data_IF_130394034806
#
_entry.id   IF_130394034806
#
_cell.length_a   1.000
_cell.length_b   1.000
_cell.length_c   1.000
_cell.angle_alpha   90.00
_cell.angle_beta   90.00
_cell.angle_gamma   90.00
#
_symmetry.space_group_name_H-M   'P 1'
#
loop_
_entity.id
_entity.type
_entity.pdbx_description
1 polymer ?
#
# COMPACT_ATOMS: atom_id res chain seq x y z
N UNK A 1 0.41 -20.13 -18.45
CA UNK A 1 1.66 -20.09 -17.69
C UNK A 1 1.29 -21.07 -16.76
N UNK A 2 2.25 -21.79 -16.21
CA UNK A 2 2.27 -22.85 -15.56
C UNK A 2 2.61 -22.20 -13.77
N UNK A 3 1.31 -22.05 -12.90
CA UNK A 3 1.69 -21.44 -11.47
C UNK A 3 2.92 -22.16 -10.80
N UNK A 4 3.53 -21.24 -10.02
CA UNK A 4 4.81 -21.49 -9.51
C UNK A 4 4.50 -22.68 -8.11
N UNK A 5 5.15 -23.33 -7.32
CA UNK A 5 4.72 -23.99 -6.72
C UNK A 5 5.35 -23.21 -5.47
N UNK A 6 4.58 -23.73 -4.42
CA UNK A 6 5.49 -22.70 -2.90
C UNK A 6 6.54 -22.55 -2.88
N UNK A 7 7.72 -23.69 -3.09
CA UNK A 7 8.93 -23.20 -2.98
C UNK A 7 9.57 -22.71 -3.87
N UNK A 8 9.10 -22.36 -5.02
CA UNK A 8 9.28 -21.75 -5.92
C UNK A 8 9.18 -20.47 -6.11
N UNK A 9 7.89 -20.00 -5.52
CA UNK A 9 7.97 -18.62 -4.82
C UNK A 9 8.37 -18.07 -3.80
N UNK A 10 8.87 -19.06 -2.83
CA UNK A 10 9.90 -18.40 -1.76
C UNK A 10 11.22 -18.51 -2.70
N UNK A 11 11.80 -18.76 -3.33
CA UNK A 11 13.35 -18.80 -3.72
C UNK A 11 12.57 -17.60 -4.18
N UNK A 12 11.97 -16.83 -5.06
CA UNK A 12 12.25 -16.00 -6.22
C UNK A 12 11.74 -14.51 -5.14
N UNK A 13 10.54 -14.86 -4.13
CA UNK A 13 10.74 -13.69 -2.77
C UNK A 13 12.45 -13.74 -2.40
N UNK A 14 12.69 -14.52 -1.63
CA UNK A 14 14.59 -14.50 -1.05
C UNK A 14 14.93 -13.70 -2.34
N UNK A 15 15.28 -14.18 -3.27
CA UNK A 15 16.13 -13.60 -4.71
C UNK A 15 15.32 -12.23 -4.92
N UNK A 16 14.70 -12.12 -4.80
CA UNK A 16 14.07 -10.22 -4.74
C UNK A 16 14.53 -9.25 -3.67
N UNK A 17 14.88 -10.23 -2.64
CA UNK A 17 15.38 -9.21 -1.44
C UNK A 17 17.02 -8.96 -1.86
N UNK A 18 17.68 -9.63 -2.69
CA UNK A 18 19.35 -8.78 -3.22
C UNK A 18 19.26 -7.23 -3.65
N UNK A 19 18.13 -7.13 -4.85
CA UNK A 19 18.10 -5.98 -5.39
C UNK A 19 17.86 -4.86 -4.61
N UNK A 20 16.47 -5.09 -3.76
CA UNK A 20 15.78 -4.14 -2.67
C UNK A 20 17.19 -3.76 -1.76
N UNK A 21 17.73 -4.67 -0.96
CA UNK A 21 18.92 -4.06 -0.35
C UNK A 21 19.30 -3.68 -0.78
N UNK A 22 20.47 -3.68 -2.12
CA UNK A 22 21.49 -3.45 -2.58
C UNK A 22 21.43 -1.97 -4.17
N UNK A 23 19.87 -1.31 -3.60
CA UNK A 23 19.73 -0.96 -4.86
C UNK A 23 20.25 0.67 -4.27
N UNK A 24 20.83 1.54 -4.88
CA UNK A 24 21.20 3.04 -4.87
C UNK A 24 20.20 3.81 -3.92
N UNK A 25 20.24 4.88 -2.83
CA UNK A 25 19.47 5.51 -2.91
C UNK A 25 18.29 6.39 -3.54
N UNK A 26 18.45 7.03 -4.67
CA UNK A 26 17.84 7.74 -5.50
C UNK A 26 17.16 6.89 -6.50
N UNK A 27 17.02 5.65 -7.12
CA UNK A 27 16.48 4.57 -7.74
C UNK A 27 15.28 3.85 -6.18
N UNK A 28 15.74 3.88 -5.44
CA UNK A 28 14.79 3.25 -4.35
C UNK A 28 13.98 4.23 -4.13
N UNK A 29 14.19 5.36 -3.98
CA UNK A 29 13.33 6.79 -3.09
C UNK A 29 12.56 7.19 -4.08
N UNK A 30 12.80 7.39 -5.43
CA UNK A 30 12.00 7.50 -6.70
C UNK A 30 10.83 6.31 -6.56
N UNK A 31 11.34 5.26 -6.38
CA UNK A 31 10.56 3.71 -6.50
C UNK A 31 9.55 3.88 -5.41
N UNK A 32 9.86 4.21 -4.33
CA UNK A 32 9.21 4.66 -3.20
C UNK A 32 8.45 5.36 -3.47
N UNK A 33 8.37 6.72 -3.99
CA UNK A 33 7.48 7.91 -3.91
C UNK A 33 6.49 7.43 -5.07
N UNK A 34 6.64 6.62 -5.44
CA UNK A 34 5.68 6.33 -6.98
C UNK A 34 4.78 5.33 -6.20
N UNK A 35 5.26 4.36 -5.20
CA UNK A 35 4.32 3.63 -4.76
C UNK A 35 3.53 4.01 -3.93
N UNK A 36 4.07 4.60 -2.69
CA UNK A 36 2.70 5.96 -2.25
C UNK A 36 1.81 6.45 -2.91
N UNK A 37 2.10 7.28 -3.91
CA UNK A 37 1.40 7.96 -5.26
C UNK A 37 0.66 6.70 -5.90
N UNK A 38 1.06 5.83 -5.95
CA UNK A 38 -0.02 4.54 -6.64
C UNK A 38 -1.13 4.02 -5.40
N UNK A 39 -0.48 4.07 -4.40
CA UNK A 39 -1.69 3.50 -3.00
C UNK A 39 -2.97 4.27 -2.79
N UNK A 40 -2.03 5.61 -2.87
CA UNK A 40 -3.13 7.09 -2.81
C UNK A 40 -3.98 7.15 -3.77
N UNK A 41 -3.86 6.93 -4.98
CA UNK A 41 -4.64 6.94 -6.31
C UNK A 41 -5.84 6.05 -6.25
N UNK A 42 -5.11 4.38 -5.59
CA UNK A 42 -6.23 3.66 -5.31
C UNK A 42 -7.10 4.40 -3.94
N UNK A 43 -7.00 4.38 -3.39
CA UNK A 43 -7.48 5.16 -1.83
C UNK A 43 -8.34 6.01 -2.14
N UNK A 44 -8.19 7.33 -3.42
CA UNK A 44 -8.96 8.04 -3.72
C UNK A 44 -9.98 7.69 -4.56
N UNK A 45 -9.62 6.37 -5.41
CA UNK A 45 -10.28 5.97 -6.40
C UNK A 45 -11.66 5.34 -5.64
N UNK A 46 -11.18 4.45 -4.56
CA UNK A 46 -12.41 4.06 -3.46
C UNK A 46 -13.07 4.39 -3.18
N UNK A 47 -12.29 5.78 -1.96
CA UNK A 47 -13.46 7.09 -1.69
C UNK A 47 -14.52 7.47 -2.19
N UNK A 48 -13.71 7.68 -4.02
CA UNK A 48 -15.03 8.39 -5.05
C UNK A 48 -15.99 7.24 -5.40
N UNK A 49 -15.49 6.13 -5.72
CA UNK A 49 -17.02 5.25 -6.05
C UNK A 49 -17.58 4.66 -4.92
N UNK A 50 -17.23 5.07 -3.48
CA UNK A 50 -18.14 4.43 -2.40
C UNK A 50 -18.64 5.83 -1.54
N UNK A 51 -18.44 7.05 -1.66
CA UNK A 51 -18.32 7.81 -0.70
C UNK A 51 -19.99 7.89 -0.23
N UNK A 52 -21.04 7.92 -1.05
CA UNK A 52 -22.08 8.31 -1.14
C UNK A 52 -22.37 6.73 -0.01
N UNK A 53 -22.71 5.32 -0.54
CA UNK A 53 -22.87 4.68 -0.16
C UNK A 53 -22.70 3.99 1.18
N UNK A 54 -21.19 4.68 1.81
CA UNK A 54 -20.84 4.54 2.76
C UNK A 54 -21.37 5.54 3.73
N UNK A 55 -22.17 6.69 3.23
CA UNK A 55 -22.41 7.59 4.00
C UNK A 55 -23.86 7.70 4.66
N UNK A 56 -24.68 6.34 4.19
CA UNK A 56 -26.15 5.82 4.26
C UNK A 56 -26.06 4.78 5.22
N UNK A 57 -26.15 4.34 6.13
CA UNK A 57 -26.83 3.55 6.57
C UNK A 57 -27.35 2.65 6.15
N UNK A 58 -27.95 2.30 5.19
CA UNK A 58 -28.89 1.14 4.57
C UNK A 58 -28.01 0.75 3.74
N UNK A 59 -27.01 1.16 2.80
CA UNK A 59 -26.07 1.08 1.77
C UNK A 59 -24.35 0.81 2.65
N UNK A 60 -24.48 0.80 3.61
CA UNK A 60 -23.35 0.79 4.51
C UNK A 60 -22.70 -0.33 3.90
N UNK A 61 -22.75 -1.35 3.97
CA UNK A 61 -22.52 -2.79 3.90
C UNK A 61 -22.03 -2.62 2.31
N UNK A 62 -22.82 -2.40 1.31
CA UNK A 62 -22.74 -2.24 -0.47
C UNK A 62 -21.06 -1.22 -0.21
N UNK A 63 -21.50 -0.29 0.17
CA UNK A 63 -20.47 0.45 -0.27
C UNK A 63 -18.80 -0.09 0.11
N UNK A 64 -18.81 -0.65 1.32
CA UNK A 64 -17.74 -1.62 2.40
C UNK A 64 -17.20 -2.42 0.48
N UNK A 65 -18.16 -3.06 0.27
CA UNK A 65 -17.79 -3.56 -1.10
C UNK A 65 -17.37 -2.97 -1.89
N UNK A 66 -18.13 -1.86 -2.53
CA UNK A 66 -17.44 -1.29 -3.50
C UNK A 66 -16.16 -0.68 -2.97
N UNK A 67 -15.77 -0.20 -2.31
CA UNK A 67 -14.39 0.28 -1.45
C UNK A 67 -13.63 -0.74 -1.63
N UNK A 68 -13.74 -1.83 -1.01
CA UNK A 68 -12.93 -2.79 -0.69
C UNK A 68 -12.57 -3.56 -2.73
N UNK A 69 -13.22 -3.22 -3.02
CA UNK A 69 -13.27 -3.81 -5.02
C UNK A 69 -12.23 -3.26 -5.70
N UNK A 70 -12.21 -1.56 -5.69
CA UNK A 70 -11.55 -0.36 -5.92
C UNK A 70 -10.47 -0.52 -5.38
N UNK A 71 -10.13 -0.81 -4.50
CA UNK A 71 -8.91 -0.17 -3.43
C UNK A 71 -7.41 -0.55 -3.98
N UNK A 72 -7.87 -2.22 -4.32
CA UNK A 72 -6.61 -3.05 -4.93
C UNK A 72 -5.65 -2.91 -6.14
N UNK A 73 -6.62 -1.88 -6.85
CA UNK A 73 -5.70 -0.87 -8.09
C UNK A 73 -4.44 -0.53 -7.83
N UNK A 74 -4.55 0.19 -6.79
CA UNK A 74 -3.44 0.62 -6.07
C UNK A 74 -2.00 -0.05 -5.87
N UNK A 75 -2.46 -1.32 -5.94
CA UNK A 75 -1.74 -2.60 -5.42
C UNK A 75 -0.59 -3.15 -6.85
N UNK A 76 -2.25 -3.14 -7.53
CA UNK A 76 -1.84 -3.80 -9.11
C UNK A 76 -1.00 -2.69 -9.70
N UNK A 77 -1.21 -1.52 -9.80
CA UNK A 77 -0.19 -0.12 -9.64
C UNK A 77 1.22 -0.60 -9.55
N UNK A 78 1.19 -0.83 -8.31
CA UNK A 78 2.65 -1.35 -7.34
C UNK A 78 3.62 -2.14 -8.14
N UNK A 79 2.66 -3.35 -8.20
CA UNK A 79 3.26 -4.60 -8.69
C UNK A 79 3.92 -4.75 -10.20
N UNK A 80 2.61 -3.83 -11.17
CA UNK A 80 2.99 -3.65 -12.68
C UNK A 80 3.53 -3.19 -13.60
N UNK A 81 3.56 -1.93 -12.41
CA UNK A 81 4.84 -0.79 -12.77
C UNK A 81 5.72 -1.18 -12.12
N UNK A 82 6.50 -1.74 -11.16
CA UNK A 82 7.94 -1.93 -10.59
C UNK A 82 7.80 -1.19 -8.95
N UNK A 83 7.04 -0.85 -8.78
CA UNK A 83 7.88 0.18 -7.33
C UNK A 83 7.52 -0.12 -6.00
N UNK A 84 8.39 0.17 -5.37
CA UNK A 84 8.82 0.05 -3.93
C UNK A 84 7.82 0.70 -3.01
N UNK A 85 6.92 -0.73 -2.26
CA UNK A 85 6.00 -0.52 -1.08
C UNK A 85 6.45 -1.13 -0.13
N UNK A 86 6.50 -0.16 1.04
CA UNK A 86 7.00 -0.67 2.43
C UNK A 86 6.36 -2.15 2.79
N UNK A 87 4.91 -2.31 2.75
CA UNK A 87 4.34 -3.09 3.22
C UNK A 87 4.51 -4.41 2.80
N UNK A 88 4.94 -4.51 1.15
CA UNK A 88 5.38 -5.34 0.36
C UNK A 88 6.85 -6.15 0.88
N UNK A 89 7.63 -4.86 1.24
CA UNK A 89 9.37 -5.39 1.08
C UNK A 89 9.37 -5.82 2.48
N UNK A 90 8.19 -6.14 3.68
CA UNK A 90 8.35 -6.90 4.91
C UNK A 90 8.78 -8.37 4.27
N UNK A 91 8.52 -8.78 3.17
CA UNK A 91 9.19 -9.90 2.70
C UNK A 91 10.40 -9.85 2.47
N UNK A 92 11.52 -9.56 2.53
CA UNK A 92 12.65 -9.13 2.73
C UNK A 92 12.98 -10.08 3.89
N UNK A 93 12.52 -10.39 4.93
CA UNK A 93 12.73 -11.00 5.99
C UNK A 93 12.97 -12.23 5.76
N UNK A 94 12.64 -12.73 4.32
CA UNK A 94 13.11 -14.31 3.99
C UNK A 94 14.80 -14.20 3.23
N UNK A 95 14.90 -13.15 2.57
CA UNK A 95 16.50 -12.96 2.23
C UNK A 95 17.46 -12.88 3.35
N UNK A 96 16.30 -12.59 4.62
CA UNK A 96 17.88 -12.30 5.85
C UNK A 96 17.71 -13.71 6.32
N UNK A 97 16.14 -14.73 6.73
CA UNK A 97 16.51 -15.73 7.11
C UNK A 97 17.51 -16.67 5.93
N UNK A 98 17.23 -16.22 4.55
CA UNK A 98 18.19 -17.35 3.88
C UNK A 98 19.41 -16.92 3.55
N UNK A 99 20.01 -15.55 4.44
CA UNK A 99 21.49 -15.20 4.54
C UNK A 99 21.76 -14.66 3.30
N UNK A 100 21.05 -14.40 2.22
CA UNK A 100 20.99 -13.41 1.06
C UNK A 100 21.56 -11.99 1.57
N UNK A 101 20.39 -11.47 2.14
CA UNK A 101 20.85 -9.60 2.75
C UNK A 101 21.25 -9.85 4.10
N UNK A 102 21.71 -8.61 4.46
CA UNK A 102 22.00 -7.90 5.60
C UNK A 102 20.76 -7.40 6.42
N UNK A 103 20.59 -8.14 7.73
CA UNK A 103 19.22 -7.43 8.51
C UNK A 103 19.96 -5.71 8.41
N UNK A 104 20.92 -4.76 8.10
CA UNK A 104 21.24 -3.36 7.83
C UNK A 104 20.65 -2.92 6.34
N UNK A 105 20.33 -3.88 5.74
CA UNK A 105 20.13 -3.61 4.12
C UNK A 105 18.70 -3.70 4.12
N UNK A 106 17.86 -4.27 4.93
CA UNK A 106 16.53 -4.97 4.88
C UNK A 106 16.09 -3.46 5.81
N UNK A 107 16.76 -2.97 7.02
CA UNK A 107 16.40 -1.95 7.29
C UNK A 107 16.48 -0.10 6.67
N UNK A 108 18.01 -0.55 6.12
CA UNK A 108 17.94 0.66 5.28
C UNK A 108 16.77 0.53 3.89
N UNK A 109 16.43 -0.25 3.53
CA UNK A 109 15.44 -0.29 2.67
C UNK A 109 14.14 0.47 2.96
N UNK A 110 13.43 -0.23 4.29
CA UNK A 110 12.71 -0.48 4.81
C UNK A 110 12.62 1.62 5.17
N UNK A 111 13.21 2.35 6.10
CA UNK A 111 13.22 3.24 6.09
C UNK A 111 13.46 4.49 4.86
N UNK A 112 13.68 4.10 4.12
CA UNK A 112 13.89 4.81 2.43
C UNK A 112 12.41 5.14 1.98
N UNK A 113 12.04 3.46 1.81
CA UNK A 113 10.95 3.42 1.29
C UNK A 113 9.82 3.74 2.36
N UNK A 114 9.54 4.13 3.32
CA UNK A 114 8.68 4.02 4.05
C UNK A 114 8.25 5.59 4.35
N UNK A 115 9.58 6.42 4.42
CA UNK A 115 9.69 7.84 4.15
C UNK A 115 9.02 8.18 2.55
N UNK A 116 9.77 7.61 1.51
CA UNK A 116 9.52 7.72 0.05
C UNK A 116 7.88 7.15 -0.02
N UNK A 117 6.86 6.24 0.34
CA UNK A 117 6.18 6.44 0.33
C UNK A 117 4.74 7.31 0.95
N UNK A 118 4.86 7.69 1.95
CA UNK A 118 4.20 9.19 2.58
C UNK A 118 4.67 9.81 2.08
N UNK A 119 5.96 10.74 1.55
CA UNK A 119 5.70 11.76 0.80
C UNK A 119 4.84 11.33 -0.83
N UNK A 120 5.16 10.22 -1.61
CA UNK A 120 3.95 10.19 -2.47
C UNK A 120 2.56 10.29 -2.40
N UNK A 121 2.32 9.35 -0.81
CA UNK A 121 1.00 9.67 -0.24
C UNK A 121 0.54 10.97 -0.42
N UNK A 122 1.38 11.84 0.45
CA UNK A 122 1.03 13.41 0.28
C UNK A 122 1.03 14.45 -0.61
N UNK A 123 1.67 13.64 -1.36
CA UNK A 123 1.59 14.74 -3.24
C UNK A 123 0.36 14.49 -3.71
N UNK A 124 -0.33 12.47 -3.61
CA UNK A 124 -1.39 12.58 -4.09
C UNK A 124 -2.63 13.76 -3.63
N UNK A 125 -2.63 13.59 -2.23
CA UNK A 125 -3.25 13.97 -1.40
C UNK A 125 -3.14 15.68 -1.21
N UNK A 126 -2.38 16.44 -1.91
CA UNK A 126 -2.23 17.77 -1.80
C UNK A 126 -2.93 18.38 -3.14
N UNK A 127 -2.95 17.28 -4.42
CA UNK A 127 -2.99 17.47 -5.98
C UNK A 127 -4.81 17.62 -5.56
N UNK A 128 -5.18 15.95 -4.69
CA UNK A 128 -6.74 15.65 -5.17
C UNK A 128 -7.52 17.33 -4.14
N UNK A 129 -6.39 17.81 -3.05
CA UNK A 129 -7.44 19.07 -2.16
C UNK A 129 -7.66 20.25 -3.52
N UNK A 130 -6.35 20.54 -3.84
CA UNK A 130 -6.19 21.08 -4.87
C UNK A 130 -7.27 21.60 -6.33
N UNK A 131 -7.26 20.34 -6.77
CA UNK A 131 -8.03 20.02 -7.51
C UNK A 131 -9.80 20.22 -8.07
N UNK A 132 -9.89 20.61 -6.43
CA UNK A 132 -11.34 20.44 -5.82
C UNK A 132 -11.94 19.51 -6.27
N UNK A 133 -11.47 18.30 -5.99
CA UNK A 133 -12.51 16.97 -6.22
C UNK A 133 -13.05 16.36 -5.07
N UNK A 134 -12.62 17.11 -3.63
CA UNK A 134 -13.52 17.26 -2.43
C UNK A 134 -14.71 17.88 -2.21
N UNK A 135 -14.96 18.73 -3.19
CA UNK A 135 -16.27 19.16 -3.42
C UNK A 135 -17.66 18.15 -4.07
N UNK A 136 -17.01 17.03 -4.76
CA UNK A 136 -18.10 15.75 -5.33
C UNK A 136 -19.04 15.61 -4.00
N UNK A 137 -20.02 15.54 -5.32
CA UNK A 137 -21.60 15.37 -4.28
C UNK A 137 -21.73 16.31 -3.14
N UNK A 138 -21.70 17.82 -3.47
CA UNK A 138 -21.76 19.04 -2.72
C UNK A 138 -20.76 18.80 -1.63
N UNK A 139 -19.68 18.44 -1.32
CA UNK A 139 -18.52 18.11 -0.29
C UNK A 139 -18.68 16.77 0.14
N UNK A 140 -19.23 16.05 0.19
CA UNK A 140 -19.73 15.20 1.01
C UNK A 140 -18.39 14.17 0.83
N UNK A 141 -17.73 13.95 -0.49
CA UNK A 141 -16.48 13.02 -0.52
C UNK A 141 -15.74 13.79 0.74
N UNK A 142 -15.18 15.14 0.83
CA UNK A 142 -14.39 15.92 1.22
C UNK A 142 -14.74 15.48 2.94
N UNK A 143 -16.21 15.17 3.40
CA UNK A 143 -16.76 15.17 4.53
C UNK A 143 -16.24 13.67 4.85
N UNK A 144 -16.38 12.69 3.97
CA UNK A 144 -16.22 11.34 4.37
C UNK A 144 -14.49 10.93 4.39
N UNK A 145 -14.24 11.55 3.87
CA UNK A 145 -12.36 11.78 4.07
C UNK A 145 -11.65 12.35 4.93
N UNK A 146 -12.36 13.64 5.21
CA UNK A 146 -12.08 14.11 7.16
C UNK A 146 -12.27 13.29 7.88
N UNK A 147 -14.00 12.48 8.08
CA UNK A 147 -14.18 11.27 8.75
C UNK A 147 -13.22 10.18 9.00
N UNK A 148 -12.59 9.67 7.98
CA UNK A 148 -11.86 8.64 7.73
C UNK A 148 -10.30 9.34 8.30
N UNK A 149 -9.54 10.19 7.91
CA UNK A 149 -8.31 10.47 8.04
C UNK A 149 -8.82 10.41 10.19
N UNK A 150 -9.23 11.16 10.51
CA UNK A 150 -9.65 11.51 12.10
C UNK A 150 -9.86 10.08 12.28
N UNK A 151 -10.73 9.45 12.48
CA UNK A 151 -10.91 8.27 12.86
C UNK A 151 -9.68 7.30 12.67
N UNK A 152 -9.06 7.04 11.66
CA UNK A 152 -7.15 6.87 11.24
C UNK A 152 -6.48 7.33 12.63
N UNK A 153 -6.58 8.63 12.77
CA UNK A 153 -5.23 9.42 13.47
C UNK A 153 -5.75 9.49 14.93
N UNK A 154 -6.93 8.90 15.31
CA UNK A 154 -7.56 8.95 16.81
C UNK A 154 -7.18 7.41 17.14
N UNK A 155 -6.67 5.81 16.55
CA UNK A 155 -6.94 5.49 17.17
C UNK A 155 -5.43 5.00 18.06
N UNK A 156 -5.93 4.56 19.57
CA UNK A 156 -4.93 4.14 20.58
C UNK A 156 -3.63 3.37 19.73
N UNK A 157 -2.50 3.33 20.17
CA UNK A 157 -1.44 2.58 19.70
C UNK A 157 -1.79 1.27 19.60
N UNK A 158 -2.29 0.69 20.30
CA UNK A 158 -2.43 -0.61 20.73
C UNK A 158 -3.50 -1.40 19.70
N UNK A 159 -4.40 -0.93 19.40
CA UNK A 159 -5.42 -0.80 18.41
C UNK A 159 -4.70 -0.74 16.24
N UNK A 160 -3.82 0.78 16.66
CA UNK A 160 -3.05 0.79 15.55
C UNK A 160 -2.30 -0.29 15.33
N UNK A 161 -1.53 -0.44 16.00
CA UNK A 161 -0.54 -1.91 15.76
C UNK A 161 -1.25 -3.59 15.39
N UNK A 162 -2.31 -3.77 16.26
CA UNK A 162 -2.52 -4.92 15.47
C UNK A 162 -3.00 -4.75 14.18
N UNK A 163 -3.92 -3.54 13.62
CA UNK A 163 -4.45 -3.06 12.00
C UNK A 163 -3.37 -3.31 11.33
N UNK A 164 -2.09 -2.35 11.99
CA UNK A 164 -0.57 -2.19 10.93
C UNK A 164 -0.23 -3.86 10.62
N UNK A 165 -0.51 -5.03 11.53
CA UNK A 165 0.31 -6.33 12.06
C UNK A 165 -0.66 -7.32 10.34
N UNK A 166 -2.30 -6.59 10.46
CA UNK A 166 -3.16 -7.54 9.78
C UNK A 166 -3.17 -7.10 8.22
N UNK A 167 -2.96 -5.90 8.14
CA UNK A 167 -2.67 -4.88 6.88
C UNK A 167 -1.91 -5.48 5.97
N UNK A 168 -0.17 -5.30 7.29
CA UNK A 168 0.88 -6.14 6.33
C UNK A 168 0.88 -7.28 6.02
N UNK A 169 0.02 -8.33 6.52
CA UNK A 169 -0.19 -9.71 6.50
C UNK A 169 -0.67 -9.76 5.58
N UNK A 170 -1.48 -9.30 5.13
CA UNK A 170 -2.98 -9.30 3.62
C UNK A 170 -2.19 -8.86 2.25
N UNK A 171 -1.43 -7.68 2.82
CA UNK A 171 -0.45 -7.21 1.05
C UNK A 171 0.88 -8.48 1.26
N UNK A 172 1.38 -8.92 1.97
CA UNK A 172 2.42 -9.98 1.94
C UNK A 172 1.84 -10.94 1.15
N UNK A 173 0.79 -11.68 1.91
CA UNK A 173 0.36 -12.47 0.93
C UNK A 173 -0.49 -12.34 -0.75
N UNK A 174 -0.94 -10.70 -0.72
CA UNK A 174 -1.32 -10.51 -2.30
C UNK A 174 -0.08 -10.32 -2.92
N UNK A 175 1.29 -10.46 -2.50
CA UNK A 175 2.41 -10.03 -3.49
C UNK A 175 3.01 -11.51 -3.54
N UNK A 176 2.93 -12.29 -2.21
CA UNK A 176 3.32 -13.79 -2.20
C UNK A 176 2.54 -14.42 -3.71
N UNK A 177 1.22 -14.13 -4.21
CA UNK A 177 0.23 -14.83 -4.93
C UNK A 177 0.68 -14.01 -6.43
N UNK A 178 0.79 -12.89 -6.26
CA UNK A 178 1.72 -12.48 -7.17
C UNK A 178 2.57 -12.60 -8.01
N UNK A 179 3.73 -13.38 -7.49
CA UNK A 179 4.65 -13.73 -7.56
C UNK A 179 4.56 -15.07 -8.30
N UNK A 180 3.72 -16.05 -7.49
CA UNK A 180 3.16 -17.07 -7.67
C UNK A 180 2.14 -17.20 -9.50
N UNK A 181 1.76 -16.10 -9.63
CA UNK A 181 1.11 -16.17 -11.15
C UNK A 181 1.54 -16.25 -12.29
#
# INVERSE_FOLDING_TARGET
MKALTTGEILEKVSDSAIPKATSGFWKLFILAILAGAYIAFGAQASAMASFNLTSDPATFGLGKLVSASVFPVGLMMVVLCGAELFTGNNLMIIGVLDRKIKVSGMLRNWVIVYIGNFIGALLVAALVNYSGLLESGGGLLGAVTVKTAVSKTSLDFGKAFVLGVMCNWLVCLAVWMATGA
#
